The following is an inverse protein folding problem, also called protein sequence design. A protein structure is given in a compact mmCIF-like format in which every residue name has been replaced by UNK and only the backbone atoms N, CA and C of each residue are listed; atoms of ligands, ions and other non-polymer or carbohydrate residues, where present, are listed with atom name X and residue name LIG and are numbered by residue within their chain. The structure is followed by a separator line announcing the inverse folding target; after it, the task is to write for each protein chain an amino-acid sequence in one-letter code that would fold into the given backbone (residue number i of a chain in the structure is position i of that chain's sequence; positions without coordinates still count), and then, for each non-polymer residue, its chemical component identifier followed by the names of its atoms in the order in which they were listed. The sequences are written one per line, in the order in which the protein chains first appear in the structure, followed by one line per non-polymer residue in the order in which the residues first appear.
data_IF_861851817294
#
_entry.id   IF_861851817294
#
_cell.length_a   1.000
_cell.length_b   1.000
_cell.length_c   1.000
_cell.angle_alpha   90.00
_cell.angle_beta   90.00
_cell.angle_gamma   90.00
#
_symmetry.space_group_name_H-M   'P 1'
#
loop_
_entity.id
_entity.type
_entity.pdbx_description
1 polymer ?
#
# COMPACT_ATOMS: atom_id res chain seq x y z
N UNK A 1 59.74 50.10 -26.97
CA UNK A 1 60.94 49.01 -26.32
C UNK A 1 59.57 47.62 -25.59
N UNK A 2 60.16 46.56 -26.80
CA UNK A 2 59.82 45.30 -25.56
C UNK A 2 58.23 44.86 -24.67
N UNK A 3 57.11 44.20 -24.87
CA UNK A 3 56.92 42.49 -25.46
C UNK A 3 56.17 42.36 -25.92
N UNK A 4 56.41 41.50 -27.35
CA UNK A 4 55.61 40.09 -27.43
C UNK A 4 55.33 39.38 -26.64
N UNK A 5 53.64 39.01 -26.43
CA UNK A 5 53.49 37.62 -26.22
C UNK A 5 52.24 37.08 -26.88
N UNK A 6 52.25 36.10 -27.58
CA UNK A 6 51.18 35.19 -27.84
C UNK A 6 50.90 34.19 -27.68
N UNK A 7 49.52 33.84 -27.18
CA UNK A 7 48.95 32.47 -26.42
C UNK A 7 47.39 33.14 -25.95
N UNK A 8 46.31 32.18 -26.51
CA UNK A 8 46.89 31.12 -27.05
C UNK A 8 44.92 30.99 -27.10
N UNK A 9 44.00 30.29 -28.39
CA UNK A 9 43.16 29.58 -28.60
C UNK A 9 42.59 28.42 -27.50
N UNK A 10 41.76 29.56 -26.93
CA UNK A 10 40.65 28.87 -26.05
C UNK A 10 39.43 28.46 -26.28
N UNK A 11 39.17 28.33 -27.46
CA UNK A 11 37.33 28.24 -27.57
C UNK A 11 36.92 27.05 -26.56
N UNK A 12 36.24 27.47 -25.64
CA UNK A 12 35.39 26.67 -24.61
C UNK A 12 34.29 26.29 -25.48
N UNK A 13 34.53 25.19 -26.27
CA UNK A 13 32.85 24.39 -26.75
C UNK A 13 32.66 24.13 -25.05
N UNK A 14 31.20 24.70 -24.99
CA UNK A 14 30.97 24.12 -24.10
C UNK A 14 29.95 23.33 -25.19
N UNK A 15 30.31 21.89 -24.25
CA UNK A 15 29.01 21.03 -24.70
C UNK A 15 27.90 20.94 -24.61
N UNK A 16 27.24 21.62 -25.60
CA UNK A 16 25.44 21.64 -25.39
C UNK A 16 25.22 19.98 -25.28
N UNK A 17 24.86 19.48 -24.48
CA UNK A 17 23.91 18.67 -24.29
C UNK A 17 22.78 19.17 -24.49
N UNK A 18 22.38 18.72 -25.80
CA UNK A 18 20.98 18.85 -25.91
C UNK A 18 19.76 18.14 -25.10
N UNK A 19 19.21 18.30 -24.43
CA UNK A 19 18.28 17.14 -23.97
C UNK A 19 17.81 16.31 -25.08
N UNK A 20 17.77 15.15 -25.04
CA UNK A 20 16.88 14.67 -26.07
C UNK A 20 15.71 15.01 -25.92
N UNK A 21 15.29 15.12 -27.54
CA UNK A 21 13.95 15.77 -28.07
C UNK A 21 13.21 14.91 -26.91
N UNK A 22 12.07 15.62 -25.97
CA UNK A 22 10.83 14.57 -25.71
C UNK A 22 10.21 14.66 -26.70
N UNK A 23 9.38 13.81 -27.37
CA UNK A 23 8.93 13.75 -28.30
C UNK A 23 7.61 14.18 -28.16
N UNK A 24 7.08 15.11 -29.64
CA UNK A 24 6.05 15.92 -29.75
C UNK A 24 5.00 15.41 -30.30
N UNK A 25 4.10 14.98 -29.66
CA UNK A 25 3.36 14.79 -30.37
C UNK A 25 1.97 15.39 -31.31
N UNK A 26 1.67 15.65 -32.67
CA UNK A 26 0.86 15.99 -33.14
C UNK A 26 -0.72 15.71 -32.86
N UNK A 27 -1.40 17.14 -33.20
CA UNK A 27 -2.89 16.97 -32.64
C UNK A 27 -3.75 15.58 -32.90
N UNK A 28 -3.47 14.51 -33.62
CA UNK A 28 -4.39 13.73 -34.19
C UNK A 28 -3.69 12.50 -33.05
N UNK A 29 -2.25 12.34 -32.93
CA UNK A 29 -1.66 11.78 -31.51
C UNK A 29 -2.05 12.19 -30.12
N UNK A 30 -2.52 13.15 -29.90
CA UNK A 30 -3.61 13.70 -28.48
C UNK A 30 -4.48 13.64 -28.80
N UNK A 31 -5.58 13.49 -29.83
CA UNK A 31 -6.86 12.89 -30.11
C UNK A 31 -6.62 11.27 -29.84
N UNK A 32 -6.18 10.99 -30.20
CA UNK A 32 -5.70 8.88 -30.32
C UNK A 32 -5.27 9.09 -28.73
N UNK A 33 -4.88 9.84 -28.01
CA UNK A 33 -4.71 9.21 -26.79
C UNK A 33 -5.86 10.10 -25.96
N UNK A 34 -6.58 11.13 -26.06
CA UNK A 34 -7.78 11.31 -25.64
C UNK A 34 -8.76 10.67 -25.49
N UNK A 35 -8.94 9.88 -26.89
CA UNK A 35 -9.99 8.71 -26.82
C UNK A 35 -9.64 7.41 -26.43
N UNK A 36 -8.17 7.03 -26.02
CA UNK A 36 -7.90 5.96 -25.69
C UNK A 36 -8.30 6.44 -24.10
N UNK A 37 -8.27 7.43 -23.37
CA UNK A 37 -8.80 7.45 -22.08
C UNK A 37 -9.99 7.85 -21.72
N UNK A 38 -10.53 7.96 -22.84
CA UNK A 38 -12.21 8.06 -23.00
C UNK A 38 -12.75 7.01 -22.69
N UNK A 39 -12.28 5.58 -23.78
CA UNK A 39 -12.43 4.45 -23.47
C UNK A 39 -12.20 3.69 -22.33
N UNK A 40 -11.35 3.71 -21.75
CA UNK A 40 -11.06 3.50 -20.33
C UNK A 40 -11.45 4.00 -19.09
N UNK A 41 -12.07 4.80 -19.66
CA UNK A 41 -12.89 5.38 -18.11
C UNK A 41 -13.73 4.61 -17.66
N UNK A 42 -14.89 4.28 -18.38
CA UNK A 42 -16.23 3.57 -18.01
C UNK A 42 -15.62 2.16 -17.28
N UNK A 43 -14.46 1.49 -18.04
CA UNK A 43 -13.81 0.03 -17.47
C UNK A 43 -13.10 -0.12 -16.14
N UNK A 44 -12.74 1.37 -15.76
CA UNK A 44 -11.91 1.50 -13.96
C UNK A 44 -12.96 2.88 -13.11
N UNK A 45 -14.35 2.80 -14.09
CA UNK A 45 -15.20 4.01 -12.92
C UNK A 45 -15.43 3.82 -11.68
N UNK A 46 -15.70 2.29 -11.34
CA UNK A 46 -16.09 1.64 -10.01
C UNK A 46 -15.22 0.66 -9.53
N UNK A 47 -14.17 0.47 -10.55
CA UNK A 47 -13.28 -0.80 -10.24
C UNK A 47 -11.51 -0.68 -9.85
N UNK A 48 -11.70 -0.26 -8.61
CA UNK A 48 -10.19 0.37 -8.01
C UNK A 48 -9.64 -0.76 -8.48
N UNK A 49 -9.78 -2.08 -8.37
CA UNK A 49 -8.11 -2.97 -8.96
C UNK A 49 -8.22 -2.66 -10.37
N UNK A 50 -8.80 -2.51 -11.12
CA UNK A 50 -8.61 -2.28 -12.30
C UNK A 50 -7.93 -1.66 -12.79
N UNK A 51 -8.08 -0.16 -12.14
CA UNK A 51 -7.43 0.87 -12.32
C UNK A 51 -6.41 0.93 -11.50
N UNK A 52 -6.09 0.22 -10.91
CA UNK A 52 -4.45 -0.13 -10.19
C UNK A 52 -3.41 -1.22 -10.94
N UNK A 53 -4.53 -1.63 -11.75
CA UNK A 53 -3.69 -3.01 -12.43
C UNK A 53 -3.17 -2.37 -13.68
N UNK A 54 -4.27 -1.59 -14.24
CA UNK A 54 -4.08 -0.74 -15.62
C UNK A 54 -2.70 0.28 -15.35
N UNK A 55 -2.49 0.98 -14.20
CA UNK A 55 -1.78 2.30 -13.99
C UNK A 55 -0.79 1.21 -13.70
N UNK A 56 -0.46 -0.16 -13.33
CA UNK A 56 1.07 -0.92 -12.72
C UNK A 56 1.50 -1.17 -14.18
N UNK A 57 0.67 -2.08 -15.52
CA UNK A 57 0.99 -2.35 -16.52
C UNK A 57 1.62 -1.28 -17.36
N UNK A 58 0.96 0.33 -17.49
CA UNK A 58 1.30 1.27 -18.07
C UNK A 58 2.73 1.86 -17.64
N UNK A 59 3.12 1.82 -16.22
CA UNK A 59 4.06 2.17 -15.01
C UNK A 59 5.49 1.10 -15.38
N UNK A 60 4.79 -0.33 -15.89
CA UNK A 60 5.98 -0.83 -15.80
C UNK A 60 6.39 -1.26 -17.29
N UNK A 61 5.60 -1.40 -18.23
CA UNK A 61 5.42 -1.52 -19.35
C UNK A 61 6.78 -0.05 -20.13
N UNK A 62 6.60 0.66 -19.72
CA UNK A 62 7.02 2.63 -20.32
C UNK A 62 8.49 2.45 -20.23
N UNK A 63 9.06 1.94 -19.20
CA UNK A 63 10.96 1.68 -19.38
C UNK A 63 11.13 1.00 -20.04
N UNK A 64 10.53 -0.24 -20.72
CA UNK A 64 10.79 -1.25 -21.70
C UNK A 64 10.27 -1.37 -23.21
N UNK A 65 9.74 0.09 -23.21
CA UNK A 65 9.13 0.86 -24.65
C UNK A 65 10.62 1.08 -25.87
N UNK A 66 10.98 0.88 -26.58
CA UNK A 66 11.63 0.90 -27.26
C UNK A 66 10.97 2.33 -28.56
N UNK A 67 9.93 2.14 -28.79
CA UNK A 67 9.21 3.25 -29.51
C UNK A 67 8.94 4.66 -28.86
N UNK A 68 9.31 5.51 -29.35
CA UNK A 68 9.32 7.09 -28.51
C UNK A 68 7.11 7.30 -28.23
N UNK A 69 6.83 6.83 -29.44
CA UNK A 69 5.01 7.57 -29.60
C UNK A 69 4.95 6.64 -28.34
N UNK A 70 4.99 5.04 -28.42
CA UNK A 70 3.85 4.42 -28.09
C UNK A 70 4.96 4.45 -25.89
N UNK A 71 5.68 5.06 -25.54
CA UNK A 71 6.43 5.15 -24.29
C UNK A 71 5.79 6.68 -24.04
N UNK A 72 5.89 7.69 -24.94
CA UNK A 72 4.55 8.75 -24.23
C UNK A 72 3.49 8.40 -24.12
N UNK A 73 2.47 7.49 -24.88
CA UNK A 73 1.20 6.89 -24.61
C UNK A 73 1.62 6.59 -23.63
N UNK A 74 2.55 5.54 -22.97
CA UNK A 74 2.16 4.50 -21.79
C UNK A 74 2.46 5.87 -20.48
N UNK A 75 3.16 6.89 -20.84
CA UNK A 75 3.56 7.51 -19.59
C UNK A 75 2.35 8.47 -19.30
N UNK A 76 1.36 9.26 -20.17
CA UNK A 76 0.39 9.99 -20.26
C UNK A 76 -0.95 9.21 -19.28
N UNK A 77 -0.66 7.90 -19.95
CA UNK A 77 -1.85 6.81 -19.26
C UNK A 77 -1.54 6.43 -18.03
N UNK A 78 0.13 6.29 -17.42
CA UNK A 78 -0.17 6.13 -16.47
C UNK A 78 -0.04 7.25 -15.17
N UNK A 79 -0.01 8.53 -15.54
CA UNK A 79 0.09 9.86 -14.90
C UNK A 79 -1.82 9.72 -14.86
N UNK A 80 -2.61 9.77 -16.31
CA UNK A 80 -4.22 10.07 -15.89
C UNK A 80 -4.53 8.99 -14.69
N UNK A 81 -3.91 7.30 -15.03
CA UNK A 81 -4.76 6.54 -14.13
C UNK A 81 -4.04 6.88 -12.86
N UNK A 82 -3.01 6.96 -12.23
CA UNK A 82 -2.28 7.52 -11.25
C UNK A 82 -3.45 8.55 -10.10
N UNK A 83 -3.13 9.95 -11.71
CA UNK A 83 -4.72 10.95 -10.53
C UNK A 83 -5.96 10.44 -9.86
N UNK A 84 -6.07 9.67 -11.06
CA UNK A 84 -7.55 8.52 -10.96
C UNK A 84 -7.84 8.36 -9.24
N UNK A 85 -6.60 6.96 -9.63
CA UNK A 85 -6.65 6.32 -8.31
C UNK A 85 -6.18 7.53 -6.52
N UNK A 86 -5.29 8.53 -6.68
CA UNK A 86 -5.48 9.37 -5.76
C UNK A 86 -6.64 10.21 -5.55
N UNK A 87 -7.14 10.48 -6.24
CA UNK A 87 -8.28 11.36 -6.80
C UNK A 87 -9.25 10.53 -5.86
N UNK A 88 -9.88 9.59 -6.06
CA UNK A 88 -11.05 8.51 -5.33
C UNK A 88 -10.49 7.95 -4.27
N UNK A 89 -9.08 7.63 -3.89
CA UNK A 89 -8.75 7.36 -2.94
C UNK A 89 -8.82 8.50 -1.65
N UNK A 90 -8.53 10.03 -2.08
CA UNK A 90 -8.60 11.44 -1.15
C UNK A 90 -10.05 10.78 -0.81
N UNK A 91 -11.04 10.76 -1.69
CA UNK A 91 -12.19 11.09 -1.82
C UNK A 91 -12.57 9.97 -0.86
N UNK A 92 -12.72 8.66 -0.92
CA UNK A 92 -12.74 7.72 -0.07
C UNK A 92 -12.49 7.97 1.74
N UNK A 93 -10.78 8.19 1.72
CA UNK A 93 -10.73 9.02 3.01
C UNK A 93 -11.47 10.39 3.96
N UNK A 94 -11.75 11.15 2.81
CA UNK A 94 -12.71 12.01 3.47
C UNK A 94 -13.72 11.44 3.87
N UNK A 95 -14.28 10.86 2.75
CA UNK A 95 -16.01 10.09 3.47
C UNK A 95 -15.92 9.62 4.44
N UNK A 96 -14.78 8.58 4.76
CA UNK A 96 -14.24 7.82 6.20
C UNK A 96 -13.91 9.11 7.26
N UNK A 97 -13.44 10.03 6.99
CA UNK A 97 -12.87 10.70 8.20
C UNK A 97 -13.02 11.10 9.50
N UNK A 98 -14.99 11.28 9.60
CA UNK A 98 -15.39 11.20 11.05
C UNK A 98 -15.72 9.79 11.68
N UNK A 99 -16.10 8.73 11.10
CA UNK A 99 -16.19 7.45 11.60
C UNK A 99 -14.85 7.09 11.61
N UNK A 100 -13.70 7.24 11.18
CA UNK A 100 -12.30 6.86 11.43
C UNK A 100 -11.78 8.05 12.71
N UNK A 101 -12.71 9.17 12.92
CA UNK A 101 -11.97 9.77 14.39
C UNK A 101 -12.60 9.31 15.37
N UNK A 102 -14.40 9.23 15.39
CA UNK A 102 -14.70 8.76 16.22
C UNK A 102 -14.45 6.92 16.72
N UNK A 103 -13.71 6.57 15.99
CA UNK A 103 -13.38 5.20 16.13
C UNK A 103 -12.19 5.31 17.07
N UNK A 104 -11.53 6.20 16.51
CA UNK A 104 -10.20 6.53 17.48
C UNK A 104 -10.03 6.61 18.54
N UNK A 105 -11.17 7.51 18.67
CA UNK A 105 -11.78 8.14 20.26
C UNK A 105 -12.26 7.36 21.07
N UNK A 106 -12.89 6.64 20.60
CA UNK A 106 -13.33 5.61 21.66
C UNK A 106 -12.10 4.47 22.24
N UNK A 107 -11.18 4.08 21.22
CA UNK A 107 -10.78 3.43 21.46
C UNK A 107 -9.12 3.89 22.00
N UNK A 108 -8.89 5.13 22.78
CA UNK A 108 -7.85 6.12 22.62
C UNK A 108 -7.51 5.42 23.72
N UNK A 109 -8.11 4.57 25.41
CA UNK A 109 -7.51 4.20 26.15
C UNK A 109 -6.91 2.68 26.05
N UNK A 110 -6.77 2.31 24.95
CA UNK A 110 -6.88 1.18 24.46
C UNK A 110 -5.53 0.78 23.90
N UNK A 111 -4.31 1.16 24.93
CA UNK A 111 -3.10 0.70 24.62
C UNK A 111 -2.36 2.11 23.54
N UNK A 112 -2.98 2.83 23.18
CA UNK A 112 -2.26 3.28 22.33
C UNK A 112 -1.29 4.37 22.48
N UNK A 113 -1.30 5.03 23.76
CA UNK A 113 -0.12 5.30 24.69
C UNK A 113 1.24 4.50 24.52
N UNK A 114 0.97 3.01 24.52
CA UNK A 114 1.80 2.24 24.81
C UNK A 114 2.37 1.34 23.84
N UNK A 115 1.75 1.73 22.20
CA UNK A 115 2.23 1.16 21.08
C UNK A 115 3.43 2.04 20.65
N UNK A 116 4.24 1.19 20.30
CA UNK A 116 5.29 1.68 19.68
C UNK A 116 5.37 2.81 18.38
N UNK A 117 6.21 4.09 18.40
CA UNK A 117 6.07 4.46 17.48
C UNK A 117 5.77 3.76 15.77
N UNK A 118 5.11 4.64 14.80
CA UNK A 118 5.82 4.25 13.52
C UNK A 118 6.96 4.29 12.79
N UNK A 119 7.88 3.10 12.76
CA UNK A 119 9.59 3.64 12.61
C UNK A 119 9.30 4.59 11.13
N UNK A 120 10.15 4.83 10.55
CA UNK A 120 10.34 5.46 9.53
C UNK A 120 10.25 4.96 8.11
N UNK A 121 10.91 3.25 8.25
CA UNK A 121 10.70 2.30 7.61
C UNK A 121 9.59 1.81 7.55
N UNK A 122 8.44 1.85 8.69
CA UNK A 122 7.32 1.52 8.30
C UNK A 122 6.79 2.62 6.94
N UNK A 123 6.60 4.27 6.98
CA UNK A 123 6.76 5.14 6.74
C UNK A 123 6.78 5.31 5.32
N UNK A 124 8.18 4.77 4.62
CA UNK A 124 8.92 4.76 3.40
C UNK A 124 8.30 4.29 2.24
N UNK A 125 7.40 3.27 1.99
CA UNK A 125 6.26 2.96 1.21
C UNK A 125 5.17 2.87 1.67
N UNK A 126 4.70 3.76 2.51
CA UNK A 126 2.87 3.73 2.93
C UNK A 126 2.64 4.73 1.58
N UNK A 127 2.73 5.42 0.51
CA UNK A 127 1.75 5.53 -0.04
C UNK A 127 1.48 5.03 -1.38
N UNK A 128 2.54 3.68 -1.61
CA UNK A 128 2.14 2.27 -2.28
C UNK A 128 1.56 1.80 -1.61
N UNK A 129 1.77 1.43 -0.17
CA UNK A 129 1.12 0.11 0.67
C UNK A 129 -0.64 1.44 0.73
N UNK A 130 -1.13 2.34 0.84
CA UNK A 130 -1.95 2.77 1.11
C UNK A 130 -2.55 2.86 -0.17
N UNK A 131 -2.05 2.78 -1.36
CA UNK A 131 -2.83 2.78 -3.20
C UNK A 131 -3.11 1.24 -3.12
N UNK A 132 -1.79 0.34 -2.82
CA UNK A 132 -2.61 -1.18 -2.86
C UNK A 132 -3.68 -1.60 -2.34
N UNK A 133 -4.08 -1.03 -0.62
CA UNK A 133 -4.88 -1.33 0.67
C UNK A 133 -6.30 -0.69 0.10
N UNK A 134 -6.21 0.13 -0.95
CA UNK A 134 -7.38 1.16 -1.68
C UNK A 134 -7.98 0.44 -2.60
N UNK A 135 -7.07 -0.47 -3.78
CA UNK A 135 -7.20 -0.75 -4.44
C UNK A 135 -7.97 -2.17 -4.20
N UNK A 136 -7.72 -2.74 -2.74
CA UNK A 136 -8.26 -4.30 -2.64
C UNK A 136 -9.13 -4.65 -1.94
N UNK A 137 -9.36 -2.86 -1.51
CA UNK A 137 -10.55 -2.80 -0.51
C UNK A 137 -10.06 -3.09 0.92
N UNK A 138 -9.16 -2.87 2.10
CA UNK A 138 -8.76 -2.86 3.03
C UNK A 138 -8.40 -1.85 3.31
N UNK A 139 -8.21 -1.74 4.95
CA UNK A 139 -7.77 -0.63 5.80
C UNK A 139 -6.40 -0.43 5.50
N UNK A 140 -5.62 0.27 5.08
CA UNK A 140 -4.62 0.78 5.05
C UNK A 140 -3.45 0.44 6.53
N UNK A 141 -4.16 0.91 7.52
CA UNK A 141 -4.12 0.92 9.06
C UNK A 141 -3.85 -0.65 9.51
N UNK A 142 -4.88 -1.62 8.76
CA UNK A 142 -4.97 -2.83 9.10
C UNK A 142 -3.27 -3.47 8.43
N UNK A 143 -3.48 -3.68 6.89
CA UNK A 143 -1.98 -3.94 6.43
C UNK A 143 -0.74 -3.42 6.90
N UNK A 144 -0.92 -2.03 7.24
CA UNK A 144 0.44 -1.55 8.09
C UNK A 144 0.94 -2.26 9.27
N UNK A 145 -0.10 -2.34 9.87
CA UNK A 145 0.24 -3.16 11.09
C UNK A 145 0.05 -4.05 11.50
N UNK A 146 -0.46 -4.85 10.12
CA UNK A 146 0.37 -6.59 10.34
C UNK A 146 1.77 -6.85 10.25
N UNK A 147 1.97 -5.36 9.00
CA UNK A 147 3.35 -5.31 8.16
C UNK A 147 4.28 -5.08 9.70
N UNK A 148 4.15 -4.47 10.07
CA UNK A 148 4.68 -3.99 11.68
C UNK A 148 4.82 -5.31 12.50
N UNK A 149 3.95 -5.70 12.93
CA UNK A 149 3.36 -7.32 14.29
C UNK A 149 4.55 -8.24 13.22
N UNK A 150 4.35 -8.64 12.09
CA UNK A 150 5.32 -9.86 11.62
C UNK A 150 6.94 -9.13 11.41
N UNK A 151 7.26 -7.86 10.86
CA UNK A 151 8.50 -8.12 10.74
C UNK A 151 8.87 -6.99 10.89
N UNK A 152 8.14 -6.30 11.82
CA UNK A 152 8.61 -4.76 11.98
C UNK A 152 8.91 -3.43 11.25
N UNK A 153 8.16 -3.83 10.37
CA UNK A 153 8.48 -2.80 8.92
C UNK A 153 9.90 -3.09 8.55
N UNK A 154 10.36 -4.14 8.43
CA UNK A 154 11.66 -4.37 8.06
C UNK A 154 11.69 -4.56 6.19
N UNK A 155 12.49 -3.70 5.92
CA UNK A 155 12.88 -4.04 4.60
C UNK A 155 13.95 -4.95 4.03
N UNK A 156 13.53 -6.04 4.57
CA UNK A 156 14.44 -6.86 4.50
C UNK A 156 13.27 -8.39 4.57
N UNK A 157 13.59 -9.86 3.16
CA UNK A 157 12.89 -10.86 3.13
C UNK A 157 13.58 -11.78 4.97
N UNK A 158 12.40 -11.81 5.54
CA UNK A 158 13.06 -13.54 6.98
C UNK A 158 13.71 -13.94 6.31
N UNK A 159 14.36 -15.11 7.03
CA UNK A 159 15.09 -16.02 6.55
C UNK A 159 14.73 -17.41 6.61
N UNK A 160 13.66 -17.12 6.78
CA UNK A 160 12.18 -18.80 6.36
C UNK A 160 11.78 -18.51 5.25
N UNK A 161 11.59 -17.35 4.20
CA UNK A 161 11.46 -17.40 2.79
C UNK A 161 10.13 -16.96 3.14
N UNK A 162 8.90 -16.72 4.10
CA UNK A 162 7.92 -16.20 4.29
C UNK A 162 7.24 -14.99 3.92
N UNK A 163 8.35 -14.01 3.30
CA UNK A 163 8.28 -12.18 3.43
C UNK A 163 7.78 -11.70 4.82
N UNK A 164 7.59 -10.36 4.38
CA UNK A 164 7.04 -9.08 5.53
C UNK A 164 5.99 -9.27 6.14
N UNK A 165 4.84 -10.14 5.66
CA UNK A 165 3.73 -10.41 5.89
C UNK A 165 3.48 -12.11 6.03
N UNK A 166 4.70 -12.66 6.67
CA UNK A 166 5.24 -14.10 7.15
C UNK A 166 3.94 -15.11 6.56
N UNK A 167 3.97 -15.32 5.20
CA UNK A 167 2.69 -16.06 4.45
C UNK A 167 3.01 -17.10 4.07
N UNK A 168 3.51 -18.44 4.88
CA UNK A 168 3.73 -19.66 4.86
C UNK A 168 3.25 -20.59 3.66
N UNK A 169 2.83 -19.94 3.20
CA UNK A 169 2.36 -20.71 1.72
C UNK A 169 3.27 -20.04 -0.10
N UNK A 170 4.08 -19.28 0.58
CA UNK A 170 4.84 -18.76 -0.05
C UNK A 170 6.09 -18.40 0.00
N UNK A 171 7.32 -18.25 -0.70
CA UNK A 171 8.59 -18.22 -0.99
C UNK A 171 9.08 -17.31 -1.81
N UNK A 172 9.35 -16.23 -0.99
CA UNK A 172 9.70 -15.08 -1.51
C UNK A 172 11.26 -14.91 -1.97
N UNK A 173 11.99 -15.45 -1.69
CA UNK A 173 14.00 -15.60 -0.94
C UNK A 173 14.32 -15.14 0.09
N UNK A 174 15.03 -14.31 0.31
CA UNK A 174 15.92 -14.04 1.58
C UNK A 174 16.75 -12.80 1.03
N UNK A 175 17.21 -11.59 1.56
CA UNK A 175 17.66 -10.69 2.02
C UNK A 175 17.30 -9.22 1.69
N UNK A 176 17.83 -8.33 0.85
CA UNK A 176 16.97 -6.79 0.57
C UNK A 176 15.61 -6.77 0.14
N UNK A 177 14.65 -6.27 0.47
CA UNK A 177 13.37 -5.92 -0.65
C UNK A 177 13.84 -4.73 -1.62
N UNK A 178 13.05 -4.98 -3.04
CA UNK A 178 12.73 -3.84 -3.77
C UNK A 178 11.77 -3.44 -3.50
N UNK A 179 11.18 -2.62 -4.61
CA UNK A 179 9.91 -2.69 -5.08
C UNK A 179 9.15 -3.32 -5.31
N UNK A 180 9.29 -4.18 -6.50
CA UNK A 180 8.69 -5.24 -7.11
C UNK A 180 8.80 -6.19 -6.00
N UNK A 181 9.39 -6.58 -5.59
CA UNK A 181 9.36 -7.59 -4.52
C UNK A 181 8.51 -7.23 -3.00
N UNK A 182 8.48 -5.96 -2.81
CA UNK A 182 7.43 -5.60 -2.05
C UNK A 182 6.19 -5.25 -2.45
N UNK A 183 6.07 -4.51 -3.30
CA UNK A 183 4.36 -4.79 -4.11
C UNK A 183 3.99 -6.53 -4.14
N UNK A 184 5.04 -7.10 -4.52
CA UNK A 184 4.16 -8.61 -5.02
C UNK A 184 3.65 -9.22 -3.35
N UNK A 185 4.54 -8.64 -2.47
CA UNK A 185 4.39 -9.55 -1.14
C UNK A 185 3.18 -8.51 -0.28
N UNK A 186 2.96 -7.31 -0.34
CA UNK A 186 1.44 -6.50 0.03
C UNK A 186 1.00 -7.33 -0.74
N UNK A 187 0.68 -7.20 -2.15
CA UNK A 187 -0.37 -7.85 -2.91
C UNK A 187 -0.79 -9.16 -2.47
N UNK A 188 -0.03 -10.70 -2.85
CA UNK A 188 -0.58 -11.50 -1.99
C UNK A 188 -0.79 -11.35 -0.81
N UNK A 189 -0.32 -10.88 0.29
CA UNK A 189 -1.45 -10.45 1.34
C UNK A 189 -2.25 -10.02 1.32
N UNK A 190 -2.51 -9.08 0.31
CA UNK A 190 -4.32 -8.63 0.22
C UNK A 190 -5.14 -9.39 -0.37
N UNK A 191 -4.71 -10.15 -1.70
CA UNK A 191 -5.58 -11.54 -1.35
C UNK A 191 -5.60 -12.70 -0.79
N UNK A 192 -4.85 -13.20 -0.21
CA UNK A 192 -4.65 -13.95 1.63
C UNK A 192 -5.85 -13.43 2.46
N UNK A 193 -5.96 -12.19 2.82
CA UNK A 193 -6.29 -11.56 3.65
C UNK A 193 -7.81 -11.37 3.00
N UNK A 194 -8.27 -11.00 1.69
CA UNK A 194 -9.47 -11.09 1.82
C UNK A 194 -10.01 -12.31 1.08
N UNK A 195 -9.33 -13.47 0.78
CA UNK A 195 -9.76 -15.20 0.86
C UNK A 195 -10.32 -15.65 1.97
N UNK A 196 -9.52 -15.11 3.03
CA UNK A 196 -9.92 -15.66 4.33
C UNK A 196 -11.26 -15.24 4.84
N UNK A 197 -10.88 -13.85 4.70
CA UNK A 197 -12.17 -12.92 4.96
C UNK A 197 -13.68 -13.53 4.09
N UNK A 198 -13.64 -14.02 2.99
CA UNK A 198 -14.36 -14.36 1.73
C UNK A 198 -14.94 -16.06 2.63
N UNK A 199 -13.75 -16.70 3.04
CA UNK A 199 -13.83 -17.98 3.16
C UNK A 199 -15.09 -17.68 4.75
N UNK A 200 -14.45 -17.08 5.75
CA UNK A 200 -15.62 -16.80 7.05
C UNK A 200 -16.48 -16.92 6.43
N UNK A 201 -16.96 -15.44 6.08
CA UNK A 201 -18.15 -14.62 5.35
C UNK A 201 -19.11 -16.23 4.57
N UNK A 202 -18.63 -16.93 3.49
CA UNK A 202 -19.09 -17.97 3.11
C UNK A 202 -19.33 -18.72 4.21
N UNK A 203 -19.15 -18.91 5.19
CA UNK A 203 -19.57 -20.17 6.32
C UNK A 203 -20.68 -19.20 7.45
N UNK A 204 -20.14 -17.70 7.13
CA UNK A 204 -21.41 -17.21 8.27
C UNK A 204 -22.22 -16.11 8.05
N UNK A 205 -23.27 -16.34 7.00
CA UNK A 205 -23.95 -15.02 6.05
C UNK A 205 -24.08 -13.98 7.00
N UNK A 206 -24.69 -14.46 8.05
CA UNK A 206 -25.39 -13.36 9.32
C UNK A 206 -24.83 -12.98 9.75
N UNK A 207 -23.26 -12.46 9.99
CA UNK A 207 -22.23 -12.11 10.64
C UNK A 207 -21.01 -12.17 9.92
N UNK A 208 -21.46 -11.36 8.42
CA UNK A 208 -20.23 -11.02 7.70
C UNK A 208 -19.13 -10.05 8.46
N UNK A 209 -18.05 -10.67 7.91
CA UNK A 209 -16.93 -9.78 8.52
C UNK A 209 -16.71 -8.58 7.56
N UNK A 210 -17.08 -6.95 7.86
CA UNK A 210 -17.48 -6.17 6.66
C UNK A 210 -15.98 -5.05 7.39
N UNK A 211 -14.57 -5.70 6.36
CA UNK A 211 -13.67 -4.50 6.40
C UNK A 211 -13.54 -4.36 5.18
N UNK A 212 -13.22 -2.74 5.17
CA UNK A 212 -12.88 -2.49 3.48
C UNK A 212 -12.01 -1.11 3.88
N UNK A 213 -11.67 -0.04 3.00
CA UNK A 213 -10.83 1.05 3.16
C UNK A 213 -11.88 2.02 3.57
N UNK A 214 -12.76 1.72 3.73
CA UNK A 214 -13.28 2.96 4.80
C UNK A 214 -14.27 2.51 5.54
N UNK A 215 -14.63 1.40 5.73
CA UNK A 215 -15.09 0.88 6.72
C UNK A 215 -14.76 -0.02 7.40
N UNK A 216 -14.42 -0.24 9.16
CA UNK A 216 -13.95 -1.28 9.51
C UNK A 216 -14.65 -0.95 11.41
N UNK A 217 -14.63 -2.09 12.37
CA UNK A 217 -15.25 -1.97 13.81
C UNK A 217 -14.20 -2.94 14.22
N UNK A 218 -14.01 -2.88 15.57
CA UNK A 218 -13.35 -3.86 16.84
C UNK A 218 -13.92 -5.04 16.53
N UNK A 219 -15.00 -5.66 16.74
CA UNK A 219 -15.48 -7.39 16.10
C UNK A 219 -14.68 -7.83 14.67
N UNK A 220 -14.57 -6.98 13.75
CA UNK A 220 -14.23 -7.61 12.59
C UNK A 220 -12.85 -7.10 12.63
N UNK A 221 -11.70 -6.52 12.97
CA UNK A 221 -10.31 -6.85 12.83
C UNK A 221 -10.10 -7.74 14.39
N UNK A 222 -10.63 -7.98 15.18
CA UNK A 222 -10.55 -9.09 16.29
C UNK A 222 -10.55 -10.28 15.27
N UNK A 223 -11.55 -10.82 14.79
CA UNK A 223 -12.04 -11.62 14.09
C UNK A 223 -10.83 -12.21 13.12
N UNK A 224 -10.59 -10.96 12.26
CA UNK A 224 -9.53 -10.60 11.68
C UNK A 224 -8.28 -11.42 11.82
N UNK A 225 -7.74 -10.66 12.97
CA UNK A 225 -6.72 -11.73 14.16
C UNK A 225 -7.16 -12.88 14.20
N UNK A 226 -7.58 -12.84 14.28
CA UNK A 226 -7.81 -14.79 14.17
C UNK A 226 -7.62 -15.68 13.07
N UNK A 227 -8.26 -15.24 11.79
CA UNK A 227 -8.02 -15.81 10.64
C UNK A 227 -6.51 -15.73 10.54
N UNK A 228 -6.23 -14.58 10.76
CA UNK A 228 -4.33 -14.75 10.24
C UNK A 228 -3.52 -15.19 10.89
N UNK A 229 -3.68 -15.00 12.27
CA UNK A 229 -2.56 -15.68 13.39
C UNK A 229 -3.31 -16.90 14.03
N UNK A 230 -4.46 -17.50 13.50
CA UNK A 230 -4.47 -18.88 13.90
C UNK A 230 -6.17 -18.98 15.01
N UNK A 231 -6.72 -19.67 14.67
CA UNK A 231 -8.27 -19.35 15.19
C UNK A 231 -8.27 -20.37 16.56
N UNK A 232 -8.59 -19.56 17.68
CA UNK A 232 -9.28 -19.89 18.92
C UNK A 232 -9.89 -21.42 18.58
N UNK A 233 -9.52 -22.83 19.01
CA UNK A 233 -10.75 -23.62 18.56
C UNK A 233 -10.60 -24.15 17.77
N UNK A 234 -10.19 -23.60 16.64
CA UNK A 234 -9.42 -24.20 15.25
C UNK A 234 -10.77 -24.30 14.52
N UNK A 235 -12.08 -23.63 14.87
CA UNK A 235 -13.20 -23.51 13.85
C UNK A 235 -13.37 -22.12 12.92
N UNK A 236 -14.20 -22.10 12.01
CA UNK A 236 -14.41 -20.80 11.43
C UNK A 236 -15.66 -20.08 11.45
N UNK A 237 -16.52 -20.91 12.55
CA UNK A 237 -17.91 -20.25 12.62
C UNK A 237 -18.16 -19.65 13.80
N UNK A 238 -18.77 -18.99 13.80
CA UNK A 238 -19.84 -17.11 15.20
C UNK A 238 -18.81 -16.61 14.83
N UNK A 239 -18.75 -16.34 16.36
CA UNK A 239 -17.53 -15.76 16.80
C UNK A 239 -16.33 -16.07 17.35
N UNK A 240 -15.39 -15.66 16.50
CA UNK A 240 -13.88 -16.30 16.38
C UNK A 240 -13.08 -15.36 16.79
N UNK A 241 -11.64 -15.61 17.47
CA UNK A 241 -10.22 -15.38 17.92
C UNK A 241 -9.35 -16.08 17.25
N UNK A 242 -8.30 -14.56 17.66
CA UNK A 242 -6.78 -15.41 17.77
C UNK A 242 -6.55 -16.43 19.13
N UNK A 243 -5.61 -17.28 18.32
CA UNK A 243 -5.22 -18.66 19.65
C UNK A 243 -4.55 -17.83 20.45
N UNK A 244 -3.71 -17.23 19.79
CA UNK A 244 -2.58 -16.28 20.84
C UNK A 244 -3.02 -14.61 21.05
N UNK A 245 -4.37 -14.58 21.85
CA UNK A 245 -4.60 -13.27 22.30
C UNK A 245 -3.79 -12.06 22.37
N UNK A 246 -2.46 -12.28 23.11
CA UNK A 246 -1.37 -10.86 22.81
C UNK A 246 -1.41 -10.53 21.14
N UNK A 247 -1.66 -11.48 19.92
CA UNK A 247 -1.38 -11.34 18.77
C UNK A 247 -1.94 -9.99 18.59
N UNK A 248 -3.32 -9.89 19.18
CA UNK A 248 -3.99 -8.41 18.81
C UNK A 248 -4.20 -7.65 19.57
N UNK A 249 -4.31 -7.92 21.41
CA UNK A 249 -4.06 -7.60 22.47
C UNK A 249 -2.57 -6.59 23.17
N UNK A 250 -1.63 -7.58 22.72
CA UNK A 250 -0.18 -6.74 23.34
C UNK A 250 -0.20 -5.47 23.55
N UNK A 251 0.44 -4.97 24.43
CA UNK A 251 0.42 -3.70 24.76
C UNK A 251 -1.27 -2.86 25.54
N UNK A 252 -1.85 -3.48 25.30
CA UNK A 252 -3.13 -3.17 26.16
C UNK A 252 -3.46 -2.93 27.26
N UNK A 253 -4.18 -2.41 28.43
CA UNK A 253 -4.20 -1.73 29.42
C UNK A 253 -4.98 -3.61 30.54
N UNK A 254 -4.20 -3.43 31.41
CA UNK A 254 -4.65 -5.01 31.88
C UNK A 254 -3.70 -5.88 31.73
N UNK A 255 -4.16 -7.60 31.91
CA UNK A 255 -3.42 -8.21 31.29
C UNK A 255 -2.13 -8.73 30.61
N UNK A 256 -2.65 -7.65 29.37
CA UNK A 256 -1.56 -7.66 28.07
C UNK A 256 -0.68 -6.43 28.42
N UNK A 257 -1.03 -5.54 28.87
CA UNK A 257 0.11 -3.99 29.38
C UNK A 257 1.54 -4.51 29.02
N UNK A 258 1.94 -5.37 29.48
CA UNK A 258 3.87 -6.00 30.13
C UNK A 258 4.36 -6.35 28.68
N UNK A 259 3.50 -6.42 27.37
CA UNK A 259 4.06 -6.98 26.24
C UNK A 259 5.16 -6.37 25.52
N UNK A 260 5.39 -7.69 25.03
CA UNK A 260 7.50 -6.99 24.18
C UNK A 260 6.97 -6.79 22.85
N UNK A 261 6.30 -6.72 21.91
CA UNK A 261 5.76 -6.29 20.87
C UNK A 261 4.84 -5.48 20.85
N UNK A 262 3.85 -4.69 19.96
CA UNK A 262 2.95 -4.11 19.82
C UNK A 262 1.52 -5.33 19.12
N UNK A 263 0.42 -5.75 19.79
CA UNK A 263 -0.49 -5.84 19.31
C UNK A 263 -1.25 -5.33 17.87
N UNK A 264 -2.06 -5.99 17.34
CA UNK A 264 -2.74 -5.86 16.34
C UNK A 264 -3.51 -4.75 16.23
N UNK A 265 -4.05 -4.40 17.42
CA UNK A 265 -5.12 -3.34 17.72
C UNK A 265 -4.27 -1.64 18.05
N UNK A 266 -3.21 -1.83 19.15
CA UNK A 266 -2.51 -0.50 19.27
C UNK A 266 -1.70 -0.27 17.98
N UNK A 267 -1.07 -1.33 17.11
CA UNK A 267 -0.59 -0.71 16.61
C UNK A 267 -1.67 -0.26 14.90
N UNK A 268 -3.12 -0.52 15.02
CA UNK A 268 -3.69 -0.10 13.92
C UNK A 268 -3.96 1.29 14.13
N UNK A 269 -4.51 1.38 15.53
CA UNK A 269 -4.85 3.03 16.19
C UNK A 269 -3.80 3.48 15.91
N UNK A 270 -2.44 3.45 16.05
CA UNK A 270 -1.43 4.07 16.13
C UNK A 270 -1.19 4.60 14.34
N UNK A 271 -1.47 4.02 13.66
CA UNK A 271 -1.39 3.96 11.94
C UNK A 271 -2.80 4.92 11.98
N UNK A 272 -3.99 4.80 12.61
CA UNK A 272 -5.17 5.55 12.22
C UNK A 272 -4.70 7.61 12.30
N UNK A 273 -4.54 6.91 13.59
CA UNK A 273 -3.61 8.51 14.55
C UNK A 273 -2.70 9.25 13.68
N UNK A 274 -2.12 8.47 12.69
CA UNK A 274 -1.07 9.25 11.77
C UNK A 274 -1.97 10.18 10.69
N UNK A 275 -2.92 8.93 10.57
CA UNK A 275 -3.29 9.21 8.77
C UNK A 275 -4.74 10.17 9.06
N UNK A 276 -4.94 10.15 10.06
CA UNK A 276 -6.05 11.68 11.13
C UNK A 276 -5.15 13.13 11.47
N UNK A 277 -4.09 12.86 11.33
CA UNK A 277 -2.94 14.05 11.36
C UNK A 277 -2.47 14.50 10.43
N UNK A 278 -2.90 14.20 9.09
CA UNK A 278 -2.23 14.61 7.75
C UNK A 278 -2.93 15.45 6.95
#
# INVERSE_FOLDING_TARGET
MKKRLTLGIGLLIFGLHFPHFAYEPDAVENAELTAVKDQLSPLIEEDQLALWNLYQQARDLQPFSQDEKTAYYLEHLRDYLLTKLQTRKERAKFESQEARKTFLENYQASGLALADPLAENCLGWYPTLDSMSFAYDLPTALTLAVWFRESNCGYYLPKNGDGPFQITTKDYGTGPINRSIFETTVEDFLIFAKRKIARYNGKNPDTPILLSYKDFNYADLYKFAGLYNGLSGGTVYGAIGPAAPKYFFEKMPGSFEQGKRNGLFPQFLRVLERELRQ
#
